data_IF_362680403173
#
_entry.id   IF_362680403173
#
_cell.length_a   1.000
_cell.length_b   1.000
_cell.length_c   1.000
_cell.angle_alpha   90.00
_cell.angle_beta   90.00
_cell.angle_gamma   90.00
#
_symmetry.space_group_name_H-M   'P 1'
#
loop_
_entity.id
_entity.type
_entity.pdbx_description
1 polymer ?
#
# COMPACT_ATOMS: atom_id res chain seq x y z
N UNK A 1 -92.50 6.79 40.38
CA UNK A 1 -90.69 6.76 41.01
C UNK A 1 -89.99 6.13 40.31
N UNK A 2 -88.62 6.53 39.97
CA UNK A 2 -87.44 5.70 39.49
C UNK A 2 -87.40 6.46 37.68
N UNK A 3 -86.36 7.07 36.84
CA UNK A 3 -84.97 7.18 37.15
C UNK A 3 -84.35 7.69 35.69
N UNK A 4 -84.30 9.31 35.86
CA UNK A 4 -83.79 9.65 34.63
C UNK A 4 -82.61 9.80 34.68
N UNK A 5 -81.89 8.98 33.92
CA UNK A 5 -80.24 9.10 33.30
C UNK A 5 -79.64 10.55 32.80
N UNK A 6 -79.05 11.09 33.74
CA UNK A 6 -78.26 12.14 33.08
C UNK A 6 -77.15 11.76 32.17
N UNK A 7 -77.04 11.26 30.94
CA UNK A 7 -75.95 11.23 29.90
C UNK A 7 -74.80 12.75 30.00
N UNK A 8 -74.14 12.25 30.66
CA UNK A 8 -72.73 13.27 30.20
C UNK A 8 -72.40 13.36 29.19
N UNK A 9 -73.12 14.24 27.92
CA UNK A 9 -71.88 14.86 26.79
C UNK A 9 -70.68 15.34 27.51
N UNK A 10 -69.91 14.53 26.70
CA UNK A 10 -68.46 14.86 26.94
C UNK A 10 -68.27 15.38 25.65
N UNK A 11 -67.90 16.64 25.97
CA UNK A 11 -67.56 18.23 25.04
C UNK A 11 -65.83 17.30 23.90
N UNK A 12 -66.63 17.07 22.99
CA UNK A 12 -64.82 16.90 22.65
C UNK A 12 -64.73 17.94 21.91
N UNK A 13 -63.64 18.63 22.05
CA UNK A 13 -62.85 19.85 21.75
C UNK A 13 -62.16 19.19 20.72
N UNK A 14 -62.76 19.51 19.54
CA UNK A 14 -61.89 19.42 18.07
C UNK A 14 -60.67 20.35 17.27
N UNK A 15 -59.55 19.59 17.44
CA UNK A 15 -58.67 20.43 17.37
C UNK A 15 -58.97 21.99 16.08
N UNK A 16 -58.51 22.79 16.51
CA UNK A 16 -58.58 23.82 15.22
C UNK A 16 -58.13 24.09 13.92
N UNK A 17 -58.08 24.03 12.85
CA UNK A 17 -57.48 24.08 11.75
C UNK A 17 -56.03 25.02 11.67
N UNK A 18 -56.09 25.84 12.65
CA UNK A 18 -55.28 26.78 12.97
C UNK A 18 -53.98 26.12 14.07
N UNK A 19 -54.39 25.25 14.27
CA UNK A 19 -53.92 24.26 15.59
C UNK A 19 -52.97 23.41 14.98
N UNK A 20 -53.35 22.75 13.88
CA UNK A 20 -52.60 21.87 12.75
C UNK A 20 -51.64 22.56 11.98
N UNK A 21 -51.98 23.80 11.46
CA UNK A 21 -50.92 24.43 10.64
C UNK A 21 -49.95 24.82 11.36
N UNK A 22 -50.11 25.24 12.81
CA UNK A 22 -49.24 26.53 13.84
C UNK A 22 -48.43 24.39 14.06
N UNK A 23 -49.18 23.60 14.54
CA UNK A 23 -48.00 22.15 15.13
C UNK A 23 -46.77 21.93 13.45
N UNK A 24 -47.47 21.79 12.51
CA UNK A 24 -46.85 21.24 11.29
C UNK A 24 -45.99 22.59 10.66
N UNK A 25 -46.33 23.83 11.15
CA UNK A 25 -45.20 24.81 10.93
C UNK A 25 -43.63 24.61 11.83
N UNK A 26 -44.12 24.17 13.10
CA UNK A 26 -43.32 24.03 14.04
C UNK A 26 -42.44 22.57 13.55
N UNK A 27 -42.92 21.85 13.43
CA UNK A 27 -42.35 20.39 12.74
C UNK A 27 -41.82 20.98 11.84
N UNK A 28 -41.74 21.51 10.67
CA UNK A 28 -41.15 22.31 9.84
C UNK A 28 -40.11 22.36 9.82
N UNK A 29 -40.09 23.45 10.65
CA UNK A 29 -38.98 24.63 11.22
C UNK A 29 -37.77 23.37 12.16
N UNK A 30 -38.47 22.72 13.05
CA UNK A 30 -37.42 21.99 14.04
C UNK A 30 -36.79 20.92 12.83
N UNK A 31 -37.80 20.41 11.74
CA UNK A 31 -36.86 19.52 10.81
C UNK A 31 -36.01 20.07 9.70
N UNK A 32 -36.39 21.20 9.60
CA UNK A 32 -35.37 22.09 8.78
C UNK A 32 -33.76 22.60 9.67
N UNK A 33 -33.97 22.93 10.80
CA UNK A 33 -32.67 22.51 11.59
C UNK A 33 -32.14 21.64 12.10
N UNK A 34 -32.90 20.26 12.34
CA UNK A 34 -31.88 19.25 12.25
C UNK A 34 -31.14 18.62 11.23
N UNK A 35 -31.27 18.79 9.63
CA UNK A 35 -31.05 18.20 8.66
C UNK A 35 -29.59 18.41 8.23
N UNK A 36 -28.88 19.61 8.76
CA UNK A 36 -27.84 19.60 8.15
C UNK A 36 -26.65 19.19 9.61
N UNK A 37 -26.91 19.28 10.78
CA UNK A 37 -26.50 18.83 11.56
C UNK A 37 -26.08 16.91 11.59
N UNK A 38 -26.63 16.34 10.73
CA UNK A 38 -26.82 14.86 10.63
C UNK A 38 -26.16 14.42 9.54
N UNK A 39 -26.06 15.31 8.66
CA UNK A 39 -25.18 14.92 7.30
C UNK A 39 -23.72 15.24 7.41
N UNK A 40 -23.13 16.23 8.30
CA UNK A 40 -22.11 16.80 8.33
C UNK A 40 -21.51 15.06 9.27
N UNK A 41 -22.36 14.43 10.38
CA UNK A 41 -21.96 13.64 11.43
C UNK A 41 -21.53 12.29 10.37
N UNK A 42 -22.76 12.26 9.67
CA UNK A 42 -22.61 10.83 8.47
C UNK A 42 -21.47 10.86 7.43
N UNK A 43 -21.58 11.99 7.80
CA UNK A 43 -19.96 12.27 6.16
C UNK A 43 -18.47 12.23 7.18
N UNK A 44 -18.60 12.67 8.08
CA UNK A 44 -17.46 12.50 9.35
C UNK A 44 -17.12 11.17 9.56
N UNK A 45 -18.29 10.06 9.63
CA UNK A 45 -18.19 8.46 9.73
C UNK A 45 -18.38 7.97 8.73
N UNK A 46 -17.96 8.29 7.50
CA UNK A 46 -18.01 7.56 6.07
C UNK A 46 -16.48 7.64 5.98
N UNK A 47 -15.85 9.10 5.99
CA UNK A 47 -14.67 9.54 6.04
C UNK A 47 -13.13 9.11 7.37
N UNK A 48 -13.82 8.75 8.23
CA UNK A 48 -13.21 7.56 9.43
C UNK A 48 -13.26 6.22 9.23
N UNK A 49 -14.17 5.85 8.22
CA UNK A 49 -14.20 4.58 8.15
C UNK A 49 -13.28 3.78 6.52
N UNK A 50 -13.77 5.45 5.84
CA UNK A 50 -12.42 4.99 4.51
C UNK A 50 -11.25 5.26 5.53
N UNK A 51 -10.65 5.99 6.33
CA UNK A 51 -9.41 6.08 7.06
C UNK A 51 -9.03 4.80 7.30
N UNK A 52 -9.66 3.68 7.70
CA UNK A 52 -9.66 2.64 8.52
C UNK A 52 -9.22 1.73 7.30
N UNK A 53 -10.71 1.33 6.15
CA UNK A 53 -10.39 0.96 4.99
C UNK A 53 -8.71 1.08 4.16
N UNK A 54 -8.19 2.39 4.30
CA UNK A 54 -7.16 2.56 3.64
C UNK A 54 -6.01 1.95 4.12
N UNK A 55 -6.06 2.08 5.87
CA UNK A 55 -5.27 1.01 6.38
C UNK A 55 -5.11 -0.40 5.69
N UNK A 56 -6.52 -1.24 5.95
CA UNK A 56 -6.27 -2.47 5.66
C UNK A 56 -5.67 -2.78 4.24
N UNK A 57 -5.96 -1.81 3.33
CA UNK A 57 -5.10 -1.48 1.73
C UNK A 57 -3.81 -1.60 1.87
N UNK A 58 -3.15 -0.38 2.71
CA UNK A 58 -2.14 -0.74 3.17
C UNK A 58 -1.27 -1.98 3.66
N UNK A 59 -1.66 -2.50 4.53
CA UNK A 59 -0.74 -4.22 5.03
C UNK A 59 -1.43 -4.46 4.31
N UNK A 60 -2.11 -4.72 3.53
CA UNK A 60 -2.28 -5.64 2.16
C UNK A 60 -1.48 -5.68 1.45
N UNK A 61 -1.47 -4.60 1.22
CA UNK A 61 0.47 -4.39 -0.13
C UNK A 61 1.54 -4.72 1.14
N UNK A 62 1.52 -4.29 2.00
CA UNK A 62 2.58 -5.23 3.01
C UNK A 62 3.09 -6.46 3.10
N UNK A 63 1.69 -7.09 3.03
CA UNK A 63 1.59 -8.86 3.10
C UNK A 63 2.39 -9.05 1.59
N UNK A 64 1.37 -8.42 0.37
CA UNK A 64 2.08 -9.11 -0.91
C UNK A 64 3.07 -8.61 -1.23
N UNK A 65 4.05 -7.84 -1.16
CA UNK A 65 5.35 -7.68 -1.27
C UNK A 65 5.62 -8.33 -0.60
N UNK A 66 5.78 -9.00 0.81
CA UNK A 66 6.81 -9.97 1.76
C UNK A 66 6.53 -11.47 1.50
N UNK A 67 5.03 -11.57 0.69
CA UNK A 67 4.63 -13.01 0.48
C UNK A 67 4.68 -13.35 -0.52
N UNK A 68 4.55 -12.56 -2.19
CA UNK A 68 4.64 -12.37 -3.30
C UNK A 68 6.35 -11.64 -4.10
N UNK A 69 7.19 -11.30 -3.14
CA UNK A 69 8.15 -10.68 -3.43
C UNK A 69 8.04 -10.07 -4.63
N UNK A 70 6.99 -9.29 -4.61
CA UNK A 70 6.38 -8.23 -5.99
C UNK A 70 6.22 -6.74 -5.56
N UNK A 71 6.16 -6.16 -6.16
CA UNK A 71 5.41 -4.66 -6.18
C UNK A 71 4.39 -4.64 -6.90
N UNK A 72 3.40 -4.53 -6.62
CA UNK A 72 2.54 -4.14 -8.38
C UNK A 72 2.67 -2.88 -8.69
N UNK A 73 2.47 -2.43 -10.08
CA UNK A 73 2.02 -1.59 -11.02
C UNK A 73 1.27 -0.84 -10.55
N UNK A 74 1.40 0.91 -11.01
CA UNK A 74 0.54 1.75 -10.85
C UNK A 74 -0.89 2.11 -11.63
N UNK A 75 -0.76 0.80 -12.12
CA UNK A 75 -1.92 0.09 -13.43
C UNK A 75 -3.15 -0.49 -11.87
N UNK A 76 -4.40 0.44 -12.36
CA UNK A 76 -5.48 -0.51 -11.37
C UNK A 76 -6.41 -1.48 -11.43
N UNK A 77 -5.76 -2.33 -12.51
CA UNK A 77 -6.14 -3.94 -12.62
C UNK A 77 -4.59 -4.48 -11.80
N UNK A 78 -3.62 -4.01 -11.91
CA UNK A 78 -2.51 -4.27 -11.38
C UNK A 78 -2.85 -4.59 -9.78
N UNK A 79 -3.10 -3.39 -9.34
CA UNK A 79 -2.58 -3.57 -7.88
C UNK A 79 -4.39 -3.80 -7.36
N UNK A 80 -5.05 -3.82 -7.78
CA UNK A 80 -6.37 -3.92 -7.40
C UNK A 80 -6.44 -5.62 -7.31
N UNK A 81 -6.12 -6.35 -7.98
CA UNK A 81 -6.02 -7.88 -8.32
C UNK A 81 -4.86 -8.34 -7.03
N UNK A 82 -3.95 -7.78 -7.15
CA UNK A 82 -2.41 -8.10 -5.95
C UNK A 82 -2.78 -7.83 -4.73
N UNK A 83 -4.12 -6.53 -4.33
CA UNK A 83 -4.12 -6.88 -2.84
C UNK A 83 -5.20 -7.23 -2.55
N UNK A 84 -6.44 -7.43 -3.49
CA UNK A 84 -7.49 -8.36 -2.96
C UNK A 84 -7.15 -9.74 -2.80
N UNK A 85 -6.30 -10.81 -3.07
CA UNK A 85 -5.54 -11.62 -2.81
C UNK A 85 -4.94 -11.71 -1.34
N UNK A 86 -4.65 -10.50 -0.93
CA UNK A 86 -3.68 -10.36 0.86
C UNK A 86 -4.98 -9.75 1.70
N UNK A 87 -6.12 -9.19 1.31
CA UNK A 87 -7.21 -8.47 2.17
C UNK A 87 -8.68 -9.55 1.48
N UNK A 88 -9.69 -8.87 2.93
CA UNK A 88 -10.63 -9.60 3.13
C UNK A 88 -11.65 -8.85 2.42
N UNK A 89 -11.36 -7.99 1.39
CA UNK A 89 -12.14 -6.92 0.51
C UNK A 89 -11.69 -7.65 -0.99
N UNK A 90 -13.02 -7.21 -1.63
CA UNK A 90 -13.41 -7.75 -3.31
C UNK A 90 -12.62 -6.49 -4.25
N UNK A 91 -12.13 -6.66 -5.00
CA UNK A 91 -11.47 -6.02 -6.66
C UNK A 91 -12.58 -4.75 -6.26
N UNK A 92 -13.55 -5.01 -6.25
CA UNK A 92 -14.51 -3.39 -5.78
C UNK A 92 -14.35 -2.69 -5.17
N UNK A 93 -14.32 -3.20 -3.59
CA UNK A 93 -14.26 -2.63 -2.13
C UNK A 93 -12.82 -2.15 -2.28
N UNK A 94 -11.39 -2.18 -3.18
CA UNK A 94 -10.52 -1.92 -2.86
C UNK A 94 -10.27 -0.84 -3.84
N UNK A 95 -10.64 -0.92 -5.16
CA UNK A 95 -11.23 0.23 -6.16
C UNK A 95 -11.93 1.49 -5.61
N UNK A 96 -12.68 0.72 -5.59
CA UNK A 96 -13.93 1.76 -4.68
C UNK A 96 -14.27 2.31 -3.42
N UNK A 97 -14.17 3.21 -2.62
CA UNK A 97 -14.51 3.56 -1.75
C UNK A 97 -16.29 3.49 -1.02
N UNK A 98 -16.43 3.90 -0.09
CA UNK A 98 -18.04 3.10 0.45
C UNK A 98 -19.28 4.21 -0.37
N UNK A 99 -18.63 5.29 -0.94
CA UNK A 99 -19.89 6.31 -1.74
C UNK A 99 -19.27 6.36 -3.06
N UNK A 100 -18.63 4.70 -4.03
CA UNK A 100 -18.73 4.75 -5.11
C UNK A 100 -17.19 5.58 -6.08
N UNK A 101 -16.86 6.05 -5.14
CA UNK A 101 -15.76 6.81 -5.91
C UNK A 101 -14.47 6.09 -6.12
N UNK A 102 -13.52 6.18 -7.32
CA UNK A 102 -12.33 5.04 -7.41
C UNK A 102 -10.91 5.80 -6.60
N UNK A 103 -10.66 4.93 -6.25
CA UNK A 103 -9.52 5.01 -5.16
C UNK A 103 -8.00 5.22 -6.30
N UNK A 104 -6.61 5.63 -5.89
CA UNK A 104 -5.85 5.68 -6.70
C UNK A 104 -4.54 5.14 -5.98
N UNK A 105 -3.54 3.93 -6.03
CA UNK A 105 -2.43 4.06 -5.75
C UNK A 105 -1.58 4.55 -6.61
N UNK A 106 -0.43 5.18 -6.01
CA UNK A 106 0.32 6.18 -6.66
C UNK A 106 1.67 6.09 -6.72
N UNK A 107 2.46 5.94 -7.30
CA UNK A 107 4.02 5.61 -6.81
C UNK A 107 4.93 6.66 -7.27
N UNK A 108 5.74 6.89 -5.97
CA UNK A 108 6.87 7.75 -6.60
C UNK A 108 7.38 7.63 -8.21
N UNK A 109 7.37 8.41 -9.15
CA UNK A 109 8.33 8.06 -10.41
C UNK A 109 9.52 7.73 -10.49
N UNK A 110 10.61 8.32 -9.23
CA UNK A 110 11.49 8.07 -8.75
C UNK A 110 11.75 6.86 -7.95
N UNK A 111 10.78 6.20 -8.18
CA UNK A 111 11.12 4.86 -7.17
C UNK A 111 12.75 4.22 -7.24
N UNK A 112 13.22 3.87 -7.82
CA UNK A 112 14.21 3.05 -8.87
C UNK A 112 15.02 3.93 -9.59
N UNK A 113 14.79 5.15 -9.56
CA UNK A 113 15.41 6.27 -10.86
C UNK A 113 15.62 7.48 -10.29
N UNK A 114 16.84 8.11 -10.34
CA UNK A 114 17.34 9.66 -10.51
C UNK A 114 16.50 10.56 -11.26
N UNK A 115 15.81 10.27 -12.24
CA UNK A 115 14.85 10.58 -13.14
C UNK A 115 13.28 9.92 -12.85
N UNK A 116 12.50 10.90 -13.52
CA UNK A 116 10.64 10.68 -14.00
C UNK A 116 10.48 9.77 -14.44
N UNK A 117 9.98 8.26 -13.69
CA UNK A 117 9.79 7.25 -14.38
C UNK A 117 8.57 6.63 -14.37
N UNK A 118 7.58 6.44 -15.26
CA UNK A 118 6.14 5.18 -15.07
C UNK A 118 7.32 4.15 -14.15
N UNK A 119 6.50 4.03 -12.78
CA UNK A 119 6.43 2.51 -12.40
C UNK A 119 5.83 1.14 -12.86
N UNK A 120 6.46 0.41 -13.05
CA UNK A 120 5.92 -0.65 -13.86
C UNK A 120 5.25 -1.79 -13.18
N UNK A 121 5.73 -1.92 -11.88
CA UNK A 121 6.10 -3.05 -10.44
C UNK A 121 7.57 -3.33 -10.53
N UNK A 122 7.73 -4.54 -9.75
CA UNK A 122 8.94 -4.90 -9.13
C UNK A 122 8.59 -6.29 -9.33
N UNK A 123 9.38 -7.17 -9.43
CA UNK A 123 9.54 -8.53 -9.53
C UNK A 123 10.94 -9.60 -9.03
N UNK A 124 11.02 -9.90 -7.54
CA UNK A 124 12.50 -10.36 -7.08
C UNK A 124 12.96 -10.94 -7.75
N UNK A 125 13.77 -11.04 -8.79
CA UNK A 125 14.46 -12.60 -9.02
C UNK A 125 15.77 -12.02 -9.08
N UNK A 126 16.94 -11.25 -8.78
CA UNK A 126 18.47 -11.19 -9.07
C UNK A 126 18.29 -10.17 -8.22
N UNK A 127 17.46 -9.17 -7.45
CA UNK A 127 17.78 -7.67 -6.70
C UNK A 127 17.97 -7.00 -7.92
N UNK A 128 18.12 -5.59 -6.92
CA UNK A 128 18.20 -4.74 -7.61
C UNK A 128 20.00 -4.40 -7.53
N UNK A 129 20.43 -3.74 -8.57
CA UNK A 129 21.73 -3.08 -8.33
C UNK A 129 21.75 -1.95 -7.38
N UNK A 130 20.91 -0.85 -7.93
CA UNK A 130 21.08 0.74 -6.52
C UNK A 130 20.04 0.12 -5.60
N UNK A 131 19.94 1.04 -4.87
CA UNK A 131 19.19 1.03 -3.90
C UNK A 131 18.08 1.78 -4.01
N UNK A 132 16.51 1.82 -3.85
CA UNK A 132 15.57 1.79 -4.42
C UNK A 132 15.90 3.58 -3.93
N UNK A 133 15.57 4.45 -5.22
CA UNK A 133 15.67 6.40 -5.06
C UNK A 133 14.97 6.83 -3.51
N UNK A 134 13.67 6.37 -4.16
CA UNK A 134 11.91 7.23 -3.43
C UNK A 134 11.00 5.92 -3.22
N UNK A 135 11.19 4.89 -2.71
CA UNK A 135 10.56 4.05 -2.19
C UNK A 135 9.05 4.34 -1.65
N UNK A 136 8.58 5.19 -2.68
CA UNK A 136 7.58 6.27 -1.50
C UNK A 136 6.06 5.68 -2.43
N UNK A 137 4.94 5.59 -1.64
CA UNK A 137 3.38 5.35 -2.65
C UNK A 137 2.40 5.98 -1.38
N UNK A 138 1.57 6.32 -2.50
CA UNK A 138 0.65 7.40 -1.51
C UNK A 138 -1.07 6.10 -2.33
N UNK A 139 -1.86 5.92 -1.74
CA UNK A 139 -3.11 5.59 -1.45
C UNK A 139 -3.78 6.94 -1.46
N UNK A 140 -4.81 7.00 -2.36
CA UNK A 140 -5.69 8.82 -2.30
C UNK A 140 -7.30 7.97 -2.96
N UNK A 141 -8.22 8.54 -2.00
CA UNK A 141 -9.21 8.10 -1.62
C UNK A 141 -9.80 10.02 -1.63
N UNK A 142 -10.76 10.51 -2.46
CA UNK A 142 -11.71 11.36 -2.44
C UNK A 142 -13.56 10.85 -2.23
N UNK A 143 -14.08 11.94 -1.57
CA UNK A 143 -15.36 11.23 -0.66
C UNK A 143 -15.98 12.01 -2.10
N UNK A 144 -15.64 12.61 -2.46
CA UNK A 144 -16.76 13.32 -3.18
C UNK A 144 -16.78 13.37 -5.06
N UNK A 145 -15.57 12.16 -5.29
CA UNK A 145 -15.29 12.40 -7.03
C UNK A 145 -14.41 11.12 -7.45
N UNK A 146 -14.14 10.61 -8.16
CA UNK A 146 -12.97 9.97 -8.67
C UNK A 146 -11.70 10.41 -8.76
N UNK A 147 -11.04 9.79 -7.61
CA UNK A 147 -9.78 10.10 -8.16
C UNK A 147 -9.17 10.17 -9.45
N UNK A 148 -8.60 11.64 -9.99
CA UNK A 148 -8.56 11.44 -11.30
C UNK A 148 -6.76 11.13 -11.25
N UNK A 149 -6.45 10.59 -12.19
CA UNK A 149 -4.96 10.02 -12.98
C UNK A 149 -3.96 11.52 -12.61
N UNK A 150 -2.99 11.30 -12.54
CA UNK A 150 -2.11 12.52 -11.93
C UNK A 150 -0.48 12.29 -13.09
N UNK A 151 0.03 13.34 -13.59
CA UNK A 151 0.90 13.07 -14.40
C UNK A 151 2.12 12.65 -13.47
N UNK A 152 3.03 11.50 -14.32
CA UNK A 152 4.02 10.91 -13.93
C UNK A 152 5.36 11.65 -13.49
N UNK A 153 4.72 12.88 -12.81
CA UNK A 153 6.16 13.77 -11.73
C UNK A 153 6.44 13.58 -10.78
N UNK A 154 8.19 13.59 -10.03
CA UNK A 154 7.81 13.52 -8.82
C UNK A 154 7.70 14.61 -8.03
N UNK A 155 7.87 16.04 -8.96
CA UNK A 155 7.30 17.34 -8.72
C UNK A 155 5.65 17.11 -8.01
N UNK A 156 5.15 16.68 -8.45
CA UNK A 156 3.70 16.31 -8.67
C UNK A 156 3.36 15.03 -7.40
N UNK A 157 4.20 14.35 -7.24
CA UNK A 157 4.18 13.48 -6.36
C UNK A 157 4.53 13.99 -5.06
N UNK A 158 5.57 14.81 -4.67
CA UNK A 158 6.69 15.65 -3.61
C UNK A 158 5.01 16.55 -3.29
N UNK A 159 4.52 17.37 -4.04
CA UNK A 159 3.86 18.48 -3.83
C UNK A 159 2.03 17.13 -2.76
N UNK A 160 1.87 16.43 -3.44
CA UNK A 160 1.23 15.75 -2.80
C UNK A 160 1.58 15.41 -1.44
N UNK A 161 2.95 14.83 -1.77
CA UNK A 161 2.94 13.45 -0.03
C UNK A 161 3.14 14.73 0.81
N UNK A 162 3.80 15.98 0.61
CA UNK A 162 4.37 17.02 1.72
C UNK A 162 3.14 17.88 1.95
N UNK A 163 1.74 17.89 1.00
CA UNK A 163 0.79 18.45 1.37
C UNK A 163 0.93 20.14 0.88
N UNK A 164 1.97 20.17 0.01
CA UNK A 164 1.88 21.60 -1.02
C UNK A 164 0.93 22.41 -0.91
N UNK A 165 0.48 23.44 -0.80
CA UNK A 165 -0.33 24.65 -0.66
C UNK A 165 -0.88 24.42 -2.53
N UNK A 166 -0.17 24.42 -3.33
CA UNK A 166 -0.46 23.99 -4.68
C UNK A 166 -0.40 22.78 -4.88
N UNK A 167 -0.81 21.52 -4.22
CA UNK A 167 -0.73 20.33 -4.16
C UNK A 167 -2.49 19.72 -5.27
N UNK A 168 -1.98 19.22 -6.27
CA UNK A 168 -3.03 18.55 -6.77
C UNK A 168 -4.53 17.71 -5.81
N UNK A 169 -3.87 17.23 -4.73
CA UNK A 169 -4.71 16.75 -3.25
C UNK A 169 -4.63 17.13 -1.83
N UNK A 170 -5.45 17.62 -1.25
CA UNK A 170 -4.77 18.20 -0.01
C UNK A 170 -5.53 17.27 0.87
N UNK A 171 -4.97 16.69 1.85
CA UNK A 171 -6.14 16.75 3.13
C UNK A 171 -6.52 17.24 3.60
N UNK A 172 -8.25 16.44 3.45
CA UNK A 172 -9.61 17.15 4.26
C UNK A 172 -10.42 16.33 4.31
N UNK A 173 -11.61 16.72 5.05
CA UNK A 173 -12.90 15.57 5.34
C UNK A 173 -13.28 14.80 4.41
N UNK A 174 -13.10 15.65 3.05
CA UNK A 174 -12.94 14.59 2.04
C UNK A 174 -12.28 13.89 0.74
N UNK A 175 -10.94 14.15 1.15
CA UNK A 175 -9.78 14.01 0.83
C UNK A 175 -8.89 12.97 1.62
N UNK A 176 -8.32 11.76 1.75
CA UNK A 176 -7.99 10.96 2.17
C UNK A 176 -6.68 10.75 1.86
N UNK A 177 -5.50 10.93 2.47
CA UNK A 177 -3.99 10.62 2.31
C UNK A 177 -3.66 9.40 2.59
N UNK A 178 -3.08 8.24 2.41
CA UNK A 178 -3.12 7.52 3.19
C UNK A 178 -1.19 7.13 2.51
N UNK A 179 0.10 7.59 3.32
CA UNK A 179 1.66 7.22 3.01
C UNK A 179 1.86 5.99 3.13
N UNK A 180 2.65 5.56 2.56
CA UNK A 180 3.51 4.06 2.57
C UNK A 180 4.55 4.13 2.04
N UNK A 181 5.43 3.93 2.95
CA UNK A 181 7.11 3.90 3.06
C UNK A 181 8.11 2.80 2.61
N UNK A 182 8.59 2.25 1.44
CA UNK A 182 9.04 0.99 1.76
C UNK A 182 10.62 0.61 1.74
N UNK A 183 11.07 1.85 2.08
CA UNK A 183 12.40 1.72 2.26
C UNK A 183 13.16 0.48 3.23
N UNK A 184 11.97 0.40 4.25
CA UNK A 184 12.62 -0.95 5.35
C UNK A 184 12.45 -2.11 4.68
N UNK A 185 11.74 -2.15 3.79
CA UNK A 185 11.52 -3.27 2.78
C UNK A 185 12.67 -3.97 2.07
N UNK A 186 13.68 -2.92 2.01
CA UNK A 186 15.04 -3.36 0.94
C UNK A 186 16.38 -3.49 1.88
N UNK A 187 16.85 -4.75 2.35
CA UNK A 187 18.20 -5.00 2.60
C UNK A 187 18.91 -5.05 2.05
N UNK A 188 20.44 -4.43 2.03
CA UNK A 188 21.56 -4.53 0.75
C UNK A 188 22.39 -6.06 1.40
N UNK A 189 22.36 -6.67 0.19
CA UNK A 189 23.09 -7.81 0.19
C UNK A 189 24.24 -7.58 -0.29
N UNK A 190 25.72 -8.17 0.22
CA UNK A 190 27.06 -7.89 -0.58
C UNK A 190 27.60 -9.46 -0.29
N UNK A 191 27.53 -9.81 -2.04
CA UNK A 191 28.81 -11.36 -2.05
C UNK A 191 29.97 -10.95 -2.66
N UNK A 192 30.80 -11.26 -1.74
CA UNK A 192 32.45 -11.73 -2.70
C UNK A 192 32.72 -12.84 -2.67
N UNK A 193 33.60 -12.83 -3.69
CA UNK A 193 33.96 -14.23 -4.66
C UNK A 193 35.83 -14.21 -4.91
N UNK A 194 36.19 -15.39 -3.95
CA UNK A 194 37.76 -15.33 -3.96
C UNK A 194 38.25 -15.79 -5.31
N UNK A 195 37.35 -16.56 -6.15
CA UNK A 195 37.52 -17.91 -6.94
C UNK A 195 37.75 -16.93 -8.11
N UNK A 196 38.37 -18.32 -8.92
CA UNK A 196 38.55 -17.97 -9.93
C UNK A 196 37.53 -17.81 -11.04
N UNK A 197 36.55 -18.45 -10.77
CA UNK A 197 35.57 -18.99 -11.47
C UNK A 197 34.37 -18.35 -11.13
N UNK A 198 33.26 -17.96 -11.44
CA UNK A 198 32.27 -17.13 -10.81
C UNK A 198 31.23 -18.05 -10.21
N UNK A 199 31.15 -17.87 -8.75
CA UNK A 199 30.16 -18.25 -8.13
C UNK A 199 28.83 -17.41 -8.20
N UNK A 200 27.76 -18.29 -7.27
CA UNK A 200 26.10 -17.62 -7.75
C UNK A 200 24.91 -17.87 -6.55
N UNK A 201 24.00 -17.03 -6.84
CA UNK A 201 23.32 -17.29 -5.98
C UNK A 201 21.80 -17.43 -6.37
N UNK A 202 20.54 -17.66 -6.26
CA UNK A 202 19.54 -17.41 -6.58
C UNK A 202 18.58 -16.46 -5.42
N UNK A 203 17.68 -16.19 -5.76
CA UNK A 203 16.83 -15.23 -4.65
C UNK A 203 15.34 -16.12 -5.02
N UNK A 204 14.54 -17.00 -3.76
CA UNK A 204 13.39 -17.88 -4.23
C UNK A 204 13.39 -18.69 -4.86
N UNK A 205 12.53 -18.89 -6.11
CA UNK A 205 13.05 -19.39 -7.27
C UNK A 205 12.98 -18.52 -8.64
N UNK A 206 13.70 -17.72 -8.48
CA UNK A 206 14.00 -16.85 -9.25
C UNK A 206 15.28 -17.05 -10.15
N UNK A 207 15.58 -15.93 -11.31
CA UNK A 207 16.66 -16.68 -11.96
C UNK A 207 18.63 -16.40 -11.31
N UNK A 208 18.73 -17.57 -11.61
CA UNK A 208 20.51 -17.66 -10.63
C UNK A 208 21.48 -16.31 -11.64
N UNK A 209 22.23 -15.97 -10.72
CA UNK A 209 22.51 -14.55 -10.84
C UNK A 209 24.29 -14.67 -10.31
N UNK A 210 24.85 -14.32 -11.05
CA UNK A 210 26.83 -14.86 -10.35
C UNK A 210 27.28 -13.46 -10.13
N UNK A 211 28.12 -13.90 -8.76
CA UNK A 211 29.04 -13.30 -8.05
C UNK A 211 30.53 -13.10 -8.99
N UNK A 212 30.99 -12.41 -9.36
CA UNK A 212 32.11 -12.38 -10.13
C UNK A 212 33.36 -12.66 -9.98
N UNK A 213 34.39 -13.86 -10.42
CA UNK A 213 35.37 -14.00 -10.21
C UNK A 213 36.14 -13.01 -9.77
N UNK A 214 37.16 -13.18 -8.89
CA UNK A 214 38.46 -12.72 -8.72
C UNK A 214 39.16 -11.88 -9.96
N UNK A 215 39.59 -10.70 -9.67
CA UNK A 215 40.34 -10.45 -11.18
C UNK A 215 41.88 -9.67 -10.20
N UNK A 216 42.76 -10.21 -10.95
CA UNK A 216 44.21 -9.42 -10.24
C UNK A 216 44.43 -9.43 -8.86
N UNK A 217 44.20 -10.50 -8.03
CA UNK A 217 44.43 -10.68 -6.59
C UNK A 217 43.44 -10.07 -6.24
N UNK A 218 42.30 -9.32 -6.56
CA UNK A 218 40.82 -8.55 -5.72
C UNK A 218 39.44 -9.19 -6.10
N UNK A 219 38.59 -9.90 -4.83
CA UNK A 219 37.94 -10.36 -5.07
C UNK A 219 36.83 -10.07 -5.91
N UNK A 220 35.70 -10.20 -6.19
CA UNK A 220 34.75 -10.31 -7.07
C UNK A 220 33.95 -9.80 -6.43
N UNK A 221 33.27 -8.49 -6.34
CA UNK A 221 31.96 -8.53 -5.42
C UNK A 221 30.85 -7.62 -6.14
N UNK A 222 29.50 -7.86 -5.84
CA UNK A 222 28.59 -7.85 -5.68
C UNK A 222 28.03 -7.29 -4.59
N UNK A 223 26.89 -6.06 -5.02
CA UNK A 223 25.76 -5.53 -3.89
C UNK A 223 24.56 -5.44 -4.89
N UNK A 224 23.63 -5.81 -3.75
CA UNK A 224 21.96 -6.55 -4.30
C UNK A 224 21.12 -5.43 -3.02
N UNK A 225 20.43 -4.89 -3.46
CA UNK A 225 19.06 -5.06 -2.81
C UNK A 225 17.76 -5.59 -2.79
N UNK A 226 17.84 -5.86 -1.90
CA UNK A 226 16.79 -7.57 -1.53
C UNK A 226 15.45 -7.03 -0.94
N UNK A 227 14.04 -7.72 -1.39
CA UNK A 227 12.68 -7.17 -0.39
C UNK A 227 13.11 -8.07 1.29
N UNK A 228 12.67 -7.58 1.96
CA UNK A 228 12.57 -8.45 3.52
C UNK A 228 12.28 -9.79 3.46
N UNK A 229 12.65 -10.42 4.12
CA UNK A 229 12.08 -12.26 4.22
C UNK A 229 12.09 -12.83 2.81
N UNK A 230 13.30 -12.37 1.82
CA UNK A 230 13.81 -13.13 0.73
C UNK A 230 14.51 -14.31 1.21
N UNK A 231 14.61 -15.27 0.28
CA UNK A 231 15.20 -16.67 0.46
C UNK A 231 16.44 -16.36 -0.25
N UNK A 232 17.30 -16.71 0.25
CA UNK A 232 19.10 -16.36 -0.77
C UNK A 232 19.27 -18.18 -0.57
N UNK A 233 19.57 -18.11 -1.98
CA UNK A 233 20.34 -19.54 -2.15
C UNK A 233 21.97 -19.23 -2.52
N UNK A 234 23.05 -19.71 -2.14
CA UNK A 234 24.32 -19.42 -2.17
C UNK A 234 24.63 -21.04 -2.53
N UNK A 235 25.12 -21.13 -4.06
CA UNK A 235 25.76 -22.38 -4.46
C UNK A 235 26.98 -22.35 -4.84
N UNK A 236 27.83 -23.53 -4.64
CA UNK A 236 29.32 -23.55 -5.23
C UNK A 236 29.09 -23.37 -7.16
N UNK A 237 31.14 -22.74 -6.90
CA UNK A 237 31.32 -23.03 -8.98
C UNK A 237 31.25 -24.57 -9.04
N UNK A 238 31.25 -24.49 -10.43
CA UNK A 238 30.79 -23.58 -11.44
C UNK A 238 29.36 -22.93 -11.78
N UNK A 239 29.17 -21.21 -12.14
CA UNK A 239 28.11 -21.05 -12.02
C UNK A 239 27.61 -21.65 -13.61
N UNK A 240 26.48 -21.99 -14.12
CA UNK A 240 24.94 -22.30 -13.04
C UNK A 240 24.76 -23.39 -12.68
N UNK A 241 25.83 -24.24 -12.51
CA UNK A 241 25.92 -25.80 -12.47
C UNK A 241 26.01 -26.37 -11.28
N UNK A 242 26.83 -25.49 -10.13
CA UNK A 242 27.10 -25.96 -8.95
C UNK A 242 25.99 -26.67 -8.35
N UNK A 243 26.16 -26.99 -7.31
CA UNK A 243 25.57 -27.51 -6.08
C UNK A 243 25.34 -26.14 -5.33
N UNK A 244 23.58 -26.52 -4.58
CA UNK A 244 23.25 -25.40 -3.57
C UNK A 244 23.80 -25.92 -2.33
N UNK A 245 24.77 -24.92 -1.60
CA UNK A 245 25.77 -25.01 -0.38
C UNK A 245 24.98 -24.44 0.58
N UNK A 246 24.22 -23.73 0.99
CA UNK A 246 23.80 -22.43 1.86
C UNK A 246 22.37 -22.32 1.88
N UNK A 247 21.51 -21.95 2.46
CA UNK A 247 20.24 -21.15 2.42
C UNK A 247 20.29 -20.30 3.13
N UNK A 248 19.77 -18.97 3.04
CA UNK A 248 19.43 -18.10 4.38
C UNK A 248 17.98 -17.12 3.88
N UNK A 249 17.50 -16.54 5.11
CA UNK A 249 16.39 -15.46 4.95
C UNK A 249 16.64 -14.55 5.67
N UNK A 250 16.69 -13.61 4.23
CA UNK A 250 17.19 -12.11 5.09
C UNK A 250 16.47 -11.22 5.52
N UNK A 251 16.73 -11.11 7.04
CA UNK A 251 16.04 -10.16 7.56
C UNK A 251 16.98 -9.00 8.01
N UNK A 252 17.98 -8.72 7.45
CA UNK A 252 18.77 -7.67 7.57
C UNK A 252 19.71 -7.36 6.22
N UNK A 253 20.29 -6.16 6.27
CA UNK A 253 21.44 -6.23 5.56
C UNK A 253 22.74 -7.50 5.98
N UNK A 254 22.85 -7.89 5.11
CA UNK A 254 23.16 -9.42 4.83
C UNK A 254 24.80 -9.24 4.15
N UNK A 255 26.06 -10.38 4.49
CA UNK A 255 27.00 -10.31 3.28
C UNK A 255 27.59 -11.65 3.96
N UNK A 256 28.18 -12.32 2.55
CA UNK A 256 28.90 -13.51 2.36
C UNK A 256 29.85 -13.42 1.77
N UNK A 257 31.03 -14.57 1.69
CA UNK A 257 32.26 -14.52 0.72
C UNK A 257 32.39 -15.75 0.61
N UNK A 258 32.55 -15.71 -0.58
CA UNK A 258 32.98 -17.45 -1.01
C UNK A 258 34.27 -17.27 -1.25
N UNK A 259 35.46 -18.38 -0.26
CA UNK A 259 36.57 -18.31 0.04
C UNK A 259 37.27 -19.62 -0.03
N UNK A 260 38.23 -20.33 0.01
CA UNK A 260 38.84 -21.37 0.30
C UNK A 260 39.21 -21.32 1.70
N UNK A 261 39.26 -22.55 2.59
CA UNK A 261 39.69 -23.59 3.34
C UNK A 261 40.46 -24.55 2.84
N UNK A 262 41.75 -24.52 2.91
CA UNK A 262 42.68 -25.28 2.05
C UNK A 262 42.43 -25.48 0.33
N UNK A 263 41.40 -26.91 0.87
CA UNK A 263 41.73 -27.53 -1.04
C UNK A 263 39.48 -27.08 -0.92
N UNK A 264 38.92 -27.15 0.14
CA UNK A 264 37.84 -26.48 -0.08
C UNK A 264 37.53 -25.54 -0.09
N UNK A 265 36.40 -24.93 -0.91
CA UNK A 265 35.43 -24.00 -0.79
C UNK A 265 34.45 -23.88 -0.74
N UNK A 266 33.72 -22.51 0.03
CA UNK A 266 32.59 -22.71 0.82
C UNK A 266 32.12 -21.26 1.10
N UNK A 267 30.83 -20.97 1.10
CA UNK A 267 30.57 -19.77 1.79
C UNK A 267 30.56 -19.24 3.51
N UNK A 268 30.98 -18.06 3.53
CA UNK A 268 31.41 -18.05 5.16
C UNK A 268 30.73 -16.44 5.37
N UNK A 269 31.06 -16.00 6.24
CA UNK A 269 30.35 -14.54 6.71
C UNK A 269 31.76 -14.08 6.79
N UNK A 270 32.12 -12.62 6.42
CA UNK A 270 33.28 -12.03 5.97
C UNK A 270 33.73 -11.49 7.56
#
# INVERSE_FOLDING_TARGET
>A
MKSGRLNKLVSQKGFTLMEIIGVMAIMAILAGTLSPNIADSLNRAYADAEIQNMEVIADSLNRYILQEKRIPSGNTSSWVKALSSFSTFTNEEIEYNSKGYRRQLIFDPRFFSHSDKKFSGFVQSKGLFEAPVSPRVLLVSDMTRHVPSISNSSKVFNAIWNQAKNSKFIESNNVKIKRIHLSSKFHRVILSNQNKSNAYYQLESGKYAFVPATKKGSDGVITRYIINSTRIGLFKVPYPSGKLEQTAILQSDWAMRYQANGKNWHWVKP
#
